data_IF_239334706911
#
_entry.id   IF_239334706911
#
_cell.length_a   1.000
_cell.length_b   1.000
_cell.length_c   1.000
_cell.angle_alpha   90.00
_cell.angle_beta   90.00
_cell.angle_gamma   90.00
#
_symmetry.space_group_name_H-M   'P 1'
#
loop_
_entity.id
_entity.type
_entity.pdbx_description
1 polymer ?
#
# COMPACT_ATOMS: atom_id res chain seq x y z
N UNK A 1 21.92 -51.95 -4.74
CA UNK A 1 22.15 -50.73 -3.90
C UNK A 1 21.01 -50.22 -3.45
N UNK A 2 21.01 -50.75 -2.30
CA UNK A 2 19.75 -49.93 -1.14
C UNK A 2 19.82 -48.67 -0.85
N UNK A 3 19.29 -47.54 -1.27
CA UNK A 3 19.24 -46.37 -0.79
C UNK A 3 18.55 -46.24 0.67
N UNK A 4 19.27 -45.42 1.50
CA UNK A 4 18.92 -45.59 2.71
C UNK A 4 17.20 -44.56 3.20
N UNK A 5 16.36 -45.82 3.16
CA UNK A 5 15.18 -45.51 3.85
C UNK A 5 15.78 -44.92 5.50
N UNK A 6 15.77 -43.11 5.25
CA UNK A 6 15.62 -42.34 6.12
C UNK A 6 14.79 -42.63 7.36
N UNK A 7 15.37 -42.20 8.79
CA UNK A 7 14.19 -43.06 9.91
C UNK A 7 12.69 -41.85 9.58
N UNK A 8 11.91 -42.23 9.67
CA UNK A 8 10.40 -41.94 9.26
C UNK A 8 10.03 -40.38 10.12
N UNK A 9 10.50 -40.73 11.40
CA UNK A 9 10.05 -39.62 12.47
C UNK A 9 10.95 -38.56 11.92
N UNK A 10 12.38 -38.51 11.37
CA UNK A 10 12.47 -37.16 10.92
C UNK A 10 12.56 -36.59 9.79
N UNK A 11 11.36 -37.52 8.40
CA UNK A 11 11.07 -37.03 7.43
C UNK A 11 9.54 -36.03 7.74
N UNK A 12 9.33 -37.19 9.06
CA UNK A 12 7.79 -36.24 9.32
C UNK A 12 7.96 -34.78 9.81
N UNK A 13 8.96 -34.97 10.89
CA UNK A 13 9.51 -33.76 11.28
C UNK A 13 9.79 -32.39 10.49
N UNK A 14 10.83 -32.53 9.76
CA UNK A 14 11.44 -32.38 8.22
C UNK A 14 9.86 -31.35 7.48
N UNK A 15 9.07 -32.37 6.96
CA UNK A 15 7.81 -31.91 6.77
C UNK A 15 6.85 -31.12 7.41
N UNK A 16 6.41 -31.22 8.84
CA UNK A 16 5.90 -30.43 9.42
C UNK A 16 6.36 -28.91 9.46
N UNK A 17 7.60 -29.16 9.72
CA UNK A 17 8.52 -27.75 10.02
C UNK A 17 8.29 -26.72 8.20
N UNK A 18 8.19 -27.38 7.37
CA UNK A 18 8.14 -27.19 5.67
C UNK A 18 6.39 -26.58 5.89
N UNK A 19 5.80 -27.28 6.29
CA UNK A 19 4.15 -26.73 6.34
C UNK A 19 3.85 -25.68 7.27
N UNK A 20 4.98 -25.47 8.66
CA UNK A 20 4.54 -24.61 9.28
C UNK A 20 5.25 -23.19 8.71
N UNK A 21 6.61 -23.43 8.09
CA UNK A 21 6.86 -22.25 7.26
C UNK A 21 5.86 -21.71 6.18
N UNK A 22 5.59 -22.33 5.40
CA UNK A 22 4.59 -22.10 4.36
C UNK A 22 3.40 -21.42 5.27
N UNK A 23 2.89 -21.95 6.17
CA UNK A 23 1.20 -21.52 6.73
C UNK A 23 2.07 -19.99 7.29
N UNK A 24 3.06 -20.09 7.82
CA UNK A 24 3.74 -18.52 8.30
C UNK A 24 3.66 -17.01 7.05
N UNK A 25 4.19 -18.13 6.05
CA UNK A 25 4.28 -17.21 4.77
C UNK A 25 2.87 -16.71 4.31
N UNK A 26 1.87 -18.02 4.12
CA UNK A 26 0.76 -17.11 3.78
C UNK A 26 -0.41 -16.59 4.94
N UNK A 27 0.59 -16.18 5.88
CA UNK A 27 0.09 -15.71 7.08
C UNK A 27 0.29 -14.20 6.77
N UNK A 28 1.19 -14.06 6.80
CA UNK A 28 2.68 -12.80 6.28
C UNK A 28 1.85 -11.81 5.48
N UNK A 29 1.85 -12.77 4.27
CA UNK A 29 1.33 -12.35 2.65
C UNK A 29 -0.10 -11.91 2.90
N UNK A 30 -0.94 -12.29 4.40
CA UNK A 30 -2.28 -11.57 3.91
C UNK A 30 -2.29 -10.71 5.20
N UNK A 31 -1.60 -10.37 6.16
CA UNK A 31 -1.34 -9.28 7.14
C UNK A 31 -0.84 -8.34 6.32
N UNK A 32 0.34 -8.54 5.63
CA UNK A 32 1.05 -7.06 4.70
C UNK A 32 0.30 -6.64 3.92
N UNK A 33 -0.79 -7.65 3.15
CA UNK A 33 -1.77 -6.92 1.90
C UNK A 33 -2.90 -6.10 2.83
N UNK A 34 -3.35 -6.43 3.83
CA UNK A 34 -4.20 -6.33 5.14
C UNK A 34 -3.96 -5.22 5.40
N UNK A 35 -2.76 -4.85 6.10
CA UNK A 35 -2.20 -3.47 6.43
C UNK A 35 -1.52 -2.60 5.52
N UNK A 36 -1.40 -2.80 4.20
CA UNK A 36 -1.14 -1.94 3.17
C UNK A 36 -2.77 -1.40 2.65
N UNK A 37 -3.67 -2.03 2.64
CA UNK A 37 -5.01 -1.41 2.47
C UNK A 37 -5.50 -0.57 3.38
N UNK A 38 -4.79 -1.00 4.58
CA UNK A 38 -5.18 0.32 5.67
C UNK A 38 -4.78 1.69 5.86
N UNK A 39 -3.02 1.36 5.39
CA UNK A 39 -2.20 1.92 5.17
C UNK A 39 -2.83 3.06 4.13
N UNK A 40 -3.43 3.18 3.17
CA UNK A 40 -4.15 3.72 1.93
C UNK A 40 -5.42 4.73 2.52
N UNK A 41 -6.31 3.48 3.06
CA UNK A 41 -7.06 4.22 3.55
C UNK A 41 -7.04 5.57 4.95
N UNK A 42 -5.93 5.47 5.40
CA UNK A 42 -5.28 6.37 6.54
C UNK A 42 -4.43 7.74 5.98
N UNK A 43 -3.90 7.38 4.55
CA UNK A 43 -3.76 8.26 3.75
C UNK A 43 -2.40 8.47 3.95
N UNK A 44 -1.49 7.19 4.27
CA UNK A 44 -0.24 7.21 4.53
C UNK A 44 0.71 7.17 3.55
N UNK A 45 -0.12 5.80 2.60
CA UNK A 45 0.90 5.68 1.16
C UNK A 45 -0.42 6.14 0.21
N UNK A 46 0.11 6.71 -1.06
CA UNK A 46 -1.07 6.42 -1.96
C UNK A 46 -1.34 5.33 -2.51
N UNK A 47 -2.59 5.19 -3.38
CA UNK A 47 -2.81 4.20 -3.99
C UNK A 47 -1.81 3.48 -4.88
N UNK A 48 -1.37 4.27 -6.02
CA UNK A 48 -0.06 3.99 -6.52
C UNK A 48 0.97 3.20 -5.95
N UNK A 49 1.44 3.48 -5.33
CA UNK A 49 2.43 3.13 -5.11
C UNK A 49 2.26 1.73 -4.24
N UNK A 50 1.35 1.88 -3.12
CA UNK A 50 0.62 0.69 -2.33
C UNK A 50 0.57 -0.86 -3.50
N UNK A 51 0.20 -0.07 -4.56
CA UNK A 51 0.19 -1.53 -5.85
C UNK A 51 1.32 -1.80 -6.31
N UNK A 52 2.41 -0.98 -6.68
CA UNK A 52 3.87 -1.01 -7.02
C UNK A 52 4.70 -1.74 -6.20
N UNK A 53 4.18 -1.34 -4.26
CA UNK A 53 4.90 -1.91 -3.37
C UNK A 53 3.97 -3.52 -3.29
N UNK A 54 3.21 -3.94 -3.90
CA UNK A 54 2.70 -4.99 -3.43
C UNK A 54 2.80 -5.87 -5.01
N UNK A 55 2.94 -5.34 -5.70
CA UNK A 55 3.06 -5.96 -7.36
C UNK A 55 4.72 -6.72 -7.47
N UNK A 56 5.70 -5.57 -6.29
CA UNK A 56 7.07 -5.90 -6.31
C UNK A 56 7.13 -7.22 -5.12
N UNK A 57 6.62 -7.37 -4.28
CA UNK A 57 6.21 -8.73 -3.53
C UNK A 57 5.51 -9.56 -3.89
N UNK A 58 5.18 -9.96 -4.96
CA UNK A 58 4.65 -10.99 -5.25
C UNK A 58 2.81 -10.80 -4.67
N UNK A 59 2.96 -9.78 -4.47
CA UNK A 59 1.60 -10.10 -3.89
C UNK A 59 0.04 -9.24 -4.74
N UNK A 60 -1.04 -9.90 -4.99
CA UNK A 60 -2.00 -8.91 -5.72
C UNK A 60 -2.42 -7.89 -5.09
N UNK A 61 -2.41 -6.54 -6.08
CA UNK A 61 -2.76 -5.56 -5.70
C UNK A 61 -4.38 -5.40 -5.23
N UNK A 62 -4.32 -4.02 -4.69
CA UNK A 62 -5.21 -3.66 -3.59
C UNK A 62 -6.63 -3.46 -4.74
N UNK A 63 -7.81 -3.85 -4.59
CA UNK A 63 -9.10 -3.30 -5.01
C UNK A 63 -9.48 -1.94 -5.85
N UNK A 64 -8.93 -2.46 -6.73
CA UNK A 64 -10.07 -0.83 -7.60
C UNK A 64 -11.51 -0.67 -8.36
N UNK A 65 -11.81 0.75 -7.84
CA UNK A 65 -13.01 0.50 -8.73
C UNK A 65 -12.74 0.86 -10.43
N UNK A 66 -13.45 -0.21 -10.85
CA UNK A 66 -13.46 -0.62 -12.21
C UNK A 66 -14.86 0.01 -12.86
N UNK A 67 -15.07 0.49 -13.82
CA UNK A 67 -16.11 0.71 -15.22
C UNK A 67 -15.98 -0.33 -15.82
N UNK A 68 -17.30 -1.07 -15.98
CA UNK A 68 -16.87 -1.92 -17.10
C UNK A 68 -18.29 -1.75 -18.12
N UNK A 69 -18.14 -1.40 -19.31
CA UNK A 69 -18.86 -1.21 -20.04
C UNK A 69 -18.98 -2.55 -20.53
N UNK A 70 -20.00 -3.18 -21.01
CA UNK A 70 -20.70 -4.19 -21.88
C UNK A 70 -21.73 -3.96 -22.92
N UNK A 71 -21.75 -4.80 -23.71
CA UNK A 71 -22.98 -5.18 -24.74
C UNK A 71 -23.67 -6.54 -24.84
N UNK A 72 -24.78 -6.13 -24.30
CA UNK A 72 -25.72 -7.60 -23.98
C UNK A 72 -26.65 -7.87 -25.06
N UNK A 73 -27.07 -9.24 -25.34
CA UNK A 73 -28.41 -9.31 -26.08
C UNK A 73 -29.62 -9.68 -25.05
N UNK A 74 -30.47 -9.15 -25.20
CA UNK A 74 -31.84 -9.29 -24.22
C UNK A 74 -32.40 -9.79 -25.32
N UNK A 75 -33.56 -10.82 -24.27
CA UNK A 75 -34.67 -11.45 -25.41
C UNK A 75 -35.68 -11.53 -24.20
N UNK A 76 -37.21 -11.18 -24.86
CA UNK A 76 -38.48 -10.42 -23.76
C UNK A 76 -38.76 -10.90 -24.62
N UNK A 77 -40.49 -11.51 -23.99
CA UNK A 77 -41.74 -11.91 -24.27
C UNK A 77 -42.75 -11.01 -24.16
N UNK A 78 -43.51 -10.71 -25.27
CA UNK A 78 -44.76 -9.76 -24.70
C UNK A 78 -46.05 -9.87 -25.60
N UNK A 79 -46.62 -9.37 -25.11
CA UNK A 79 -48.17 -9.80 -26.13
C UNK A 79 -48.80 -8.24 -26.27
N UNK A 80 -48.58 -8.36 -27.71
CA UNK A 80 -49.27 -7.12 -28.24
C UNK A 80 -49.54 -7.46 -29.36
N UNK A 81 -50.51 -6.17 -30.03
CA UNK A 81 -51.56 -5.95 -30.91
C UNK A 81 -50.32 -6.20 -32.60
N UNK A 82 -49.38 -5.87 -32.04
CA UNK A 82 -48.62 -5.68 -33.30
C UNK A 82 -46.85 -5.66 -33.06
N UNK A 83 -46.04 -5.48 -34.15
CA UNK A 83 -44.40 -5.85 -34.07
C UNK A 83 -44.16 -4.66 -33.48
N UNK A 84 -44.56 -3.55 -33.84
CA UNK A 84 -44.24 -2.39 -33.96
C UNK A 84 -44.53 -2.00 -32.25
N UNK A 85 -45.82 -2.04 -31.87
CA UNK A 85 -46.34 -2.11 -30.07
C UNK A 85 -45.56 -2.95 -29.08
N UNK A 86 -44.53 -4.09 -29.76
CA UNK A 86 -44.01 -4.65 -29.22
C UNK A 86 -42.56 -4.52 -28.53
N UNK A 87 -41.82 -3.46 -30.02
CA UNK A 87 -40.50 -3.27 -30.10
C UNK A 87 -41.09 -1.81 -29.44
N UNK A 88 -41.97 -0.76 -29.01
CA UNK A 88 -42.18 -0.16 -28.42
C UNK A 88 -42.50 -0.27 -26.79
N UNK A 89 -43.56 -1.29 -26.51
CA UNK A 89 -43.44 -1.76 -25.26
C UNK A 89 -41.88 -2.06 -24.45
N UNK A 90 -41.57 -2.52 -24.85
CA UNK A 90 -40.12 -3.41 -24.59
C UNK A 90 -39.36 -2.28 -24.39
N UNK A 91 -39.07 -1.49 -25.43
CA UNK A 91 -38.29 0.19 -25.09
C UNK A 91 -38.43 1.04 -24.00
N UNK A 92 -39.91 1.08 -23.78
CA UNK A 92 -40.25 1.62 -22.78
C UNK A 92 -40.02 0.93 -20.87
N UNK A 93 -40.17 0.05 -21.08
CA UNK A 93 -39.82 -0.38 -19.91
C UNK A 93 -38.65 -1.59 -19.98
N UNK A 94 -38.39 -1.72 -20.70
CA UNK A 94 -36.59 -2.36 -19.73
C UNK A 94 -35.67 -1.60 -19.18
N UNK A 95 -35.24 -0.79 -19.48
CA UNK A 95 -34.60 0.41 -18.58
C UNK A 95 -34.64 0.58 -17.24
N UNK A 96 -36.22 0.91 -17.17
CA UNK A 96 -36.44 0.66 -15.51
C UNK A 96 -36.07 -0.66 -15.32
N UNK A 97 -36.70 -1.82 -15.45
CA UNK A 97 -36.88 -3.29 -14.90
C UNK A 97 -34.85 -3.66 -14.72
N UNK A 98 -34.51 -2.95 -15.87
CA UNK A 98 -33.00 -3.09 -15.53
C UNK A 98 -32.07 -2.43 -14.80
N UNK A 99 -32.48 -1.27 -14.54
CA UNK A 99 -31.84 -0.16 -13.56
C UNK A 99 -32.63 -1.12 -12.04
N UNK A 100 -33.31 -1.45 -12.18
CA UNK A 100 -33.91 -2.23 -10.44
C UNK A 100 -33.87 -3.15 -10.36
N UNK A 101 -32.86 -4.25 -11.45
CA UNK A 101 -32.33 -5.15 -11.07
C UNK A 101 -30.76 -5.13 -10.64
N UNK A 102 -30.20 -3.95 -11.47
CA UNK A 102 -28.31 -3.59 -11.35
C UNK A 102 -28.38 -3.09 -10.17
N UNK A 103 -29.09 -2.31 -9.28
CA UNK A 103 -29.30 -1.17 -8.55
C UNK A 103 -28.58 -0.11 -8.55
N UNK A 104 -28.68 1.07 -8.01
CA UNK A 104 -28.34 2.40 -7.84
C UNK A 104 -26.90 2.52 -8.26
N UNK A 105 -25.84 1.87 -8.06
CA UNK A 105 -24.88 2.10 -8.69
C UNK A 105 -24.13 2.03 -9.83
N UNK A 106 -24.75 0.85 -10.54
CA UNK A 106 -24.83 0.57 -11.69
C UNK A 106 -25.83 1.30 -12.73
N UNK A 107 -25.31 1.26 -13.96
CA UNK A 107 -25.62 2.13 -15.66
C UNK A 107 -26.07 1.41 -16.34
N UNK A 108 -27.58 1.63 -17.14
CA UNK A 108 -28.09 0.55 -18.12
C UNK A 108 -28.52 1.68 -19.00
N UNK A 109 -28.54 1.70 -20.46
CA UNK A 109 -28.93 2.44 -21.40
C UNK A 109 -29.19 1.34 -22.67
N UNK A 110 -30.19 1.42 -23.68
CA UNK A 110 -30.68 0.18 -24.33
C UNK A 110 -29.86 0.86 -25.72
N UNK A 111 -29.32 0.10 -26.30
CA UNK A 111 -28.42 0.10 -27.69
C UNK A 111 -29.05 -0.39 -28.84
N UNK A 112 -29.81 0.37 -29.66
CA UNK A 112 -30.14 0.06 -31.19
C UNK A 112 -29.23 -0.57 -31.73
N UNK A 113 -30.07 -1.72 -32.03
CA UNK A 113 -31.28 -1.86 -32.78
C UNK A 113 -32.01 -2.91 -32.26
N UNK A 114 -33.65 -2.78 -32.17
CA UNK A 114 -34.98 -4.06 -31.02
C UNK A 114 -35.32 -4.92 -32.74
N UNK A 115 -35.51 -5.79 -32.69
CA UNK A 115 -36.04 -6.94 -33.55
C UNK A 115 -37.27 -7.20 -32.90
N UNK A 116 -38.30 -6.88 -33.35
CA UNK A 116 -39.55 -7.90 -33.09
C UNK A 116 -39.49 -9.40 -33.79
N UNK A 117 -40.11 -10.30 -33.72
CA UNK A 117 -40.58 -11.73 -34.04
C UNK A 117 -41.82 -12.06 -33.83
N UNK A 118 -43.10 -12.63 -34.13
CA UNK A 118 -44.39 -13.08 -33.87
C UNK A 118 -43.31 -14.70 -33.31
N UNK A 119 -44.05 -15.19 -32.63
CA UNK A 119 -44.20 -16.38 -32.22
C UNK A 119 -45.26 -17.51 -31.97
N UNK A 120 -45.26 -17.97 -33.41
CA UNK A 120 -46.61 -18.90 -33.77
C UNK A 120 -46.82 -20.07 -33.06
N UNK A 121 -45.98 -20.43 -31.91
CA UNK A 121 -46.18 -21.42 -31.12
C UNK A 121 -47.10 -21.10 -29.84
N UNK A 122 -47.04 -19.72 -29.50
CA UNK A 122 -47.98 -19.37 -28.80
C UNK A 122 -49.95 -19.37 -28.80
N UNK A 123 -50.59 -19.47 -27.74
CA UNK A 123 -52.04 -19.51 -28.57
C UNK A 123 -52.45 -18.18 -28.52
N UNK A 124 -52.63 -17.29 -29.31
CA UNK A 124 -53.39 -16.12 -29.62
C UNK A 124 -54.50 -16.27 -29.35
N UNK A 125 -55.14 -14.80 -28.31
CA UNK A 125 -56.25 -14.22 -28.18
C UNK A 125 -56.66 -12.95 -29.27
N UNK A 126 -57.55 -12.65 -29.67
CA UNK A 126 -58.26 -11.73 -29.98
C UNK A 126 -57.24 -10.19 -30.59
N UNK A 127 -56.92 -10.33 -31.49
CA UNK A 127 -55.76 -9.30 -32.16
C UNK A 127 -54.51 -9.60 -31.51
N UNK A 128 -54.30 -9.67 -30.25
CA UNK A 128 -53.15 -9.95 -29.04
C UNK A 128 -52.33 -11.38 -29.64
N UNK A 129 -51.21 -10.90 -30.05
CA UNK A 129 -50.18 -11.58 -30.40
C UNK A 129 -48.71 -11.87 -29.57
N UNK A 130 -48.42 -13.06 -29.35
CA UNK A 130 -46.90 -13.12 -28.76
C UNK A 130 -46.06 -12.80 -29.28
N UNK A 131 -45.13 -12.01 -29.21
CA UNK A 131 -43.60 -11.62 -29.92
C UNK A 131 -42.64 -11.87 -28.88
N UNK A 132 -41.65 -12.33 -29.38
CA UNK A 132 -40.11 -12.15 -29.03
C UNK A 132 -39.37 -11.01 -29.55
N UNK A 133 -38.90 -10.38 -28.94
CA UNK A 133 -38.43 -9.16 -28.85
C UNK A 133 -37.06 -9.27 -28.83
N UNK A 134 -35.94 -8.75 -29.72
CA UNK A 134 -34.57 -8.85 -29.52
C UNK A 134 -34.22 -7.61 -29.24
N UNK A 135 -32.95 -7.52 -28.27
CA UNK A 135 -32.72 -6.01 -27.95
C UNK A 135 -31.12 -6.20 -27.40
N UNK A 136 -30.60 -5.33 -27.95
CA UNK A 136 -28.83 -5.14 -27.28
C UNK A 136 -29.04 -3.73 -26.51
N UNK A 137 -28.26 -4.36 -25.32
CA UNK A 137 -28.48 -3.03 -24.19
C UNK A 137 -27.05 -2.86 -23.99
N UNK A 138 -26.32 -1.92 -23.79
CA UNK A 138 -25.28 -1.21 -23.40
C UNK A 138 -24.91 -1.45 -21.45
N UNK A 139 -24.60 -1.70 -20.88
CA UNK A 139 -24.51 -1.51 -19.12
C UNK A 139 -23.51 -1.23 -19.12
N UNK A 140 -23.36 -0.36 -17.86
CA UNK A 140 -21.94 0.00 -17.05
C UNK A 140 -22.12 -0.84 -15.90
N UNK A 141 -21.25 -1.47 -15.27
CA UNK A 141 -21.10 -2.24 -14.67
C UNK A 141 -20.20 -1.94 -13.34
N UNK A 142 -19.77 -1.41 -12.15
CA UNK A 142 -18.96 -0.46 -11.17
C UNK A 142 -18.57 -1.98 -10.40
N UNK A 143 -17.69 -2.47 -10.61
CA UNK A 143 -16.93 -3.79 -9.58
C UNK A 143 -15.20 -3.10 -9.24
N UNK A 144 -15.48 -4.19 -7.74
CA UNK A 144 -14.17 -3.90 -7.25
C UNK A 144 -13.32 -5.29 -7.50
N UNK A 145 -11.86 -4.32 -8.53
CA UNK A 145 -11.20 -5.32 -8.59
C UNK A 145 -9.30 -5.38 -8.65
N UNK A 146 -8.68 -6.04 -8.67
CA UNK A 146 -7.40 -6.36 -8.87
C UNK A 146 -6.79 -5.76 -9.76
N UNK A 147 -7.64 -6.49 -10.80
CA UNK A 147 -6.82 -6.54 -12.12
C UNK A 147 -8.12 -6.29 -12.61
N UNK A 148 -7.79 -5.36 -14.52
CA UNK A 148 -8.95 -5.68 -15.57
C UNK A 148 -9.17 -6.94 -15.37
N UNK A 149 -8.94 -8.24 -15.77
CA UNK A 149 -9.17 -9.24 -15.77
C UNK A 149 -10.02 -9.87 -14.76
N UNK A 150 -10.09 -9.56 -13.20
CA UNK A 150 -10.67 -9.80 -12.03
C UNK A 150 -11.59 -9.39 -12.47
N UNK A 151 -11.73 -7.84 -12.99
CA UNK A 151 -12.86 -6.92 -12.85
C UNK A 151 -13.61 -7.38 -14.08
N UNK A 152 -13.31 -8.12 -14.97
CA UNK A 152 -13.91 -8.51 -16.38
C UNK A 152 -15.22 -10.01 -15.53
N UNK A 153 -14.10 -10.54 -14.68
CA UNK A 153 -14.76 -11.51 -14.13
C UNK A 153 -15.95 -11.82 -13.22
N UNK A 154 -15.89 -10.67 -12.27
CA UNK A 154 -16.73 -9.98 -11.69
C UNK A 154 -17.87 -9.71 -12.41
N UNK A 155 -17.86 -8.57 -13.06
CA UNK A 155 -18.82 -7.89 -13.98
C UNK A 155 -19.96 -9.44 -14.93
N UNK A 156 -19.03 -9.97 -15.33
CA UNK A 156 -19.98 -10.85 -15.80
C UNK A 156 -20.59 -11.77 -14.85
N UNK A 157 -20.32 -12.30 -13.64
CA UNK A 157 -21.02 -12.58 -12.20
C UNK A 157 -22.12 -11.58 -12.09
N UNK A 158 -22.30 -10.88 -11.79
CA UNK A 158 -22.59 -9.77 -11.62
C UNK A 158 -23.83 -9.49 -12.75
N UNK A 159 -23.60 -9.59 -13.54
CA UNK A 159 -24.93 -9.64 -15.25
C UNK A 159 -25.08 -10.72 -14.81
N UNK A 160 -24.92 -11.89 -14.84
CA UNK A 160 -25.78 -13.47 -14.64
C UNK A 160 -26.47 -13.29 -13.29
N UNK A 161 -26.14 -12.83 -12.15
CA UNK A 161 -27.08 -12.23 -11.01
C UNK A 161 -28.08 -11.04 -11.80
N UNK A 162 -28.22 -10.19 -11.91
CA UNK A 162 -28.67 -9.09 -12.86
C UNK A 162 -29.99 -9.94 -13.91
N UNK A 163 -29.08 -10.97 -14.39
CA UNK A 163 -29.93 -11.87 -15.69
C UNK A 163 -31.11 -12.32 -14.60
N UNK A 164 -30.92 -13.01 -13.66
CA UNK A 164 -31.40 -14.21 -12.66
C UNK A 164 -33.02 -13.09 -12.02
N UNK A 165 -32.56 -11.87 -11.57
CA UNK A 165 -33.46 -10.76 -10.84
C UNK A 165 -34.64 -10.33 -11.95
N UNK A 166 -34.26 -10.90 -13.15
CA UNK A 166 -35.31 -10.34 -14.04
C UNK A 166 -36.10 -11.07 -14.52
N UNK A 167 -37.48 -10.89 -14.53
CA UNK A 167 -39.20 -11.34 -14.44
C UNK A 167 -39.09 -11.64 -15.79
N UNK A 168 -39.37 -10.19 -16.50
CA UNK A 168 -40.13 -10.20 -18.27
C UNK A 168 -38.81 -10.74 -19.19
N UNK A 169 -37.55 -10.36 -18.92
CA UNK A 169 -37.02 -10.62 -19.96
C UNK A 169 -35.62 -11.56 -19.44
N UNK A 170 -35.40 -12.12 -20.69
CA UNK A 170 -33.86 -13.32 -20.21
C UNK A 170 -32.99 -12.72 -21.39
N UNK A 171 -31.80 -12.60 -20.42
CA UNK A 171 -30.28 -12.15 -20.92
C UNK A 171 -29.76 -13.05 -21.67
N UNK A 172 -29.63 -13.03 -23.01
CA UNK A 172 -28.38 -14.14 -23.23
C UNK A 172 -26.87 -13.77 -23.03
N UNK A 173 -26.72 -13.90 -21.76
CA UNK A 173 -25.14 -13.31 -21.39
C UNK A 173 -23.83 -14.11 -21.93
N UNK A 174 -24.74 -15.52 -22.93
CA UNK A 174 -23.44 -16.03 -22.98
C UNK A 174 -22.96 -15.28 -24.70
N UNK A 175 -23.96 -14.26 -25.09
CA UNK A 175 -23.60 -13.38 -25.90
C UNK A 175 -23.06 -12.16 -25.85
N UNK A 176 -21.84 -11.79 -25.20
CA UNK A 176 -21.25 -10.72 -24.37
C UNK A 176 -20.51 -10.33 -25.82
N UNK A 177 -20.77 -9.39 -26.24
CA UNK A 177 -20.02 -8.83 -28.22
C UNK A 177 -18.93 -8.35 -27.30
N UNK A 178 -18.74 -7.40 -26.35
CA UNK A 178 -17.90 -6.40 -26.13
C UNK A 178 -17.78 -6.25 -24.58
N UNK A 179 -16.10 -6.03 -24.04
CA UNK A 179 -16.31 -5.64 -22.66
C UNK A 179 -14.99 -4.83 -22.56
N UNK A 180 -15.53 -3.68 -22.60
CA UNK A 180 -14.34 -2.64 -22.06
C UNK A 180 -14.40 -2.16 -20.60
N UNK A 181 -12.85 -2.02 -20.32
CA UNK A 181 -13.02 -2.01 -18.52
C UNK A 181 -11.84 -1.00 -18.36
N UNK A 182 -12.59 0.35 -17.49
CA UNK A 182 -11.49 1.59 -17.50
C UNK A 182 -11.73 1.22 -15.96
N UNK A 183 -10.33 1.68 -15.66
CA UNK A 183 -9.49 2.01 -14.20
C UNK A 183 -10.36 3.41 -13.70
N UNK A 184 -11.69 3.53 -12.30
CA UNK A 184 -11.61 5.21 -12.16
C UNK A 184 -10.58 5.29 -11.42
N UNK A 185 -10.02 6.86 -12.43
CA UNK A 185 -8.79 7.48 -11.87
C UNK A 185 -8.79 8.39 -10.33
N UNK A 186 -10.07 8.34 -9.88
CA UNK A 186 -10.67 9.19 -8.67
C UNK A 186 -10.63 8.40 -7.22
N UNK A 187 -10.12 9.16 -6.17
CA UNK A 187 -9.98 8.94 -4.84
C UNK A 187 -10.58 8.00 -4.14
N UNK A 188 -9.63 6.90 -3.76
CA UNK A 188 -9.60 6.10 -2.99
C UNK A 188 -11.03 6.07 -2.43
N UNK A 189 -12.36 5.41 -2.79
CA UNK A 189 -13.66 5.30 -2.13
C UNK A 189 -13.03 4.67 -0.85
N UNK A 190 -13.84 4.75 0.17
CA UNK A 190 -13.44 3.82 1.48
C UNK A 190 -13.99 2.35 0.82
N UNK A 191 -13.43 1.77 0.43
CA UNK A 191 -12.88 -0.27 -0.06
C UNK A 191 -14.30 -0.14 1.34
N UNK A 192 -15.19 -0.79 1.00
CA UNK A 192 -15.88 -1.78 1.94
C UNK A 192 -14.74 -2.51 2.52
N UNK A 193 -14.81 -2.79 3.87
CA UNK A 193 -13.80 -4.06 3.94
C UNK A 193 -14.03 -5.40 2.97
N UNK A 194 -12.89 -5.82 2.71
CA UNK A 194 -13.50 -6.93 1.77
C UNK A 194 -13.47 -8.02 3.23
N UNK A 195 -15.22 -8.61 2.78
CA UNK A 195 -15.37 -9.53 3.63
C UNK A 195 -14.48 -10.23 3.09
N UNK A 196 -13.32 -10.63 3.76
CA UNK A 196 -12.09 -11.30 3.74
C UNK A 196 -12.49 -12.78 4.25
N UNK A 197 -13.42 -13.55 3.13
CA UNK A 197 -13.34 -14.84 2.90
C UNK A 197 -11.64 -14.59 2.87
N UNK A 198 -11.23 -15.60 3.36
CA UNK A 198 -9.23 -15.63 3.30
C UNK A 198 -9.62 -16.40 1.47
N UNK A 199 -8.66 -15.28 0.60
CA UNK A 199 -7.92 -15.54 -0.34
C UNK A 199 -7.51 -16.69 -0.19
N UNK A 200 -7.73 -18.24 0.31
CA UNK A 200 -7.31 -19.61 0.17
C UNK A 200 -7.93 -20.44 -0.62
N UNK A 201 -7.13 -20.77 -2.15
CA UNK A 201 -7.51 -21.69 -2.51
C UNK A 201 -6.16 -22.36 -0.71
N UNK A 202 -7.16 -23.86 -0.86
CA UNK A 202 -6.46 -23.77 0.66
C UNK A 202 -4.64 -24.38 -0.30
N UNK A 203 -3.98 -24.15 0.47
CA UNK A 203 -2.62 -24.75 -0.15
C UNK A 203 -2.52 -26.06 -0.71
N UNK A 204 -2.67 -26.65 -1.64
CA UNK A 204 -2.90 -27.94 -2.06
C UNK A 204 -2.41 -28.57 -0.76
N UNK A 205 -2.74 -29.73 -0.21
CA UNK A 205 -1.84 -30.18 0.96
C UNK A 205 -1.24 -31.37 0.10
N UNK A 206 0.43 -30.89 0.01
CA UNK A 206 1.37 -31.88 -0.72
C UNK A 206 1.05 -32.97 -0.08
N UNK A 207 1.50 -33.91 -0.99
CA UNK A 207 1.87 -35.45 -0.53
C UNK A 207 3.17 -35.27 0.53
N UNK A 208 2.84 -35.55 1.77
CA UNK A 208 4.23 -35.61 2.78
C UNK A 208 5.40 -36.55 1.53
N UNK A 209 6.67 -36.12 1.51
CA UNK A 209 7.81 -36.51 1.27
C UNK A 209 8.31 -37.92 1.61
N UNK A 210 7.87 -39.25 0.55
CA UNK A 210 8.48 -40.22 0.95
C UNK A 210 10.03 -40.45 1.01
N UNK A 211 10.71 -39.65 0.98
CA UNK A 211 12.54 -39.80 1.10
C UNK A 211 12.78 -38.54 1.87
N UNK A 212 13.75 -38.69 2.81
CA UNK A 212 14.54 -37.64 3.49
C UNK A 212 15.15 -36.53 2.72
N UNK A 213 15.67 -36.90 1.51
CA UNK A 213 16.02 -36.10 0.95
C UNK A 213 15.20 -34.47 0.05
N UNK A 214 13.94 -35.00 -0.14
CA UNK A 214 12.69 -34.58 -0.50
C UNK A 214 12.15 -33.66 0.56
N UNK A 215 12.25 -34.22 1.95
CA UNK A 215 11.60 -33.54 3.00
C UNK A 215 12.92 -32.27 3.59
N UNK A 216 13.80 -32.61 3.23
CA UNK A 216 14.90 -31.31 3.25
C UNK A 216 15.13 -30.42 2.44
N UNK A 217 14.52 -31.11 0.94
CA UNK A 217 14.96 -29.93 0.13
C UNK A 217 13.38 -29.01 0.36
N UNK A 218 12.50 -29.42 0.32
CA UNK A 218 10.80 -28.83 1.19
C UNK A 218 11.31 -27.64 2.43
N UNK A 219 11.65 -28.40 3.47
CA UNK A 219 11.81 -27.32 4.51
C UNK A 219 12.95 -26.15 4.19
N UNK A 220 14.42 -26.51 3.71
CA UNK A 220 14.80 -25.27 2.86
C UNK A 220 14.43 -24.34 1.89
N UNK A 221 13.64 -24.70 1.16
CA UNK A 221 13.04 -23.82 0.01
C UNK A 221 11.73 -23.17 0.47
N UNK A 222 11.18 -23.60 1.92
CA UNK A 222 9.91 -23.17 2.49
C UNK A 222 10.55 -22.04 3.06
N UNK A 223 11.77 -22.21 4.19
CA UNK A 223 12.01 -21.01 4.97
C UNK A 223 13.23 -20.01 4.13
N UNK A 224 13.77 -20.48 2.61
CA UNK A 224 14.35 -19.57 2.40
C UNK A 224 12.79 -18.66 1.73
N UNK A 225 12.10 -18.76 0.83
CA UNK A 225 10.93 -17.97 0.58
C UNK A 225 10.31 -17.30 1.09
N UNK A 226 10.35 -17.81 3.14
CA UNK A 226 10.01 -16.52 4.00
C UNK A 226 10.71 -15.89 4.21
N UNK A 227 12.32 -16.27 4.63
CA UNK A 227 13.19 -15.71 4.78
C UNK A 227 13.47 -14.32 3.61
N UNK A 228 13.50 -14.86 2.42
CA UNK A 228 13.45 -13.35 1.03
C UNK A 228 12.19 -12.73 1.32
N UNK A 229 11.01 -13.32 1.52
CA UNK A 229 9.79 -12.58 1.89
C UNK A 229 9.79 -11.51 2.79
N UNK A 230 10.38 -11.88 4.03
CA UNK A 230 10.59 -10.92 5.18
C UNK A 230 11.33 -9.89 4.87
N UNK A 231 12.53 -10.19 4.04
CA UNK A 231 13.85 -9.50 3.82
C UNK A 231 13.78 -8.58 2.90
N UNK A 232 12.68 -8.77 1.52
CA UNK A 232 12.52 -7.61 0.43
C UNK A 232 11.55 -6.74 0.88
N UNK A 233 10.23 -7.21 2.12
CA UNK A 233 9.43 -5.77 2.51
C UNK A 233 10.29 -4.97 3.55
N UNK A 234 11.34 -5.84 4.91
CA UNK A 234 11.90 -4.80 5.45
C UNK A 234 12.73 -3.75 3.81
N UNK A 235 13.46 -4.39 3.45
CA UNK A 235 14.70 -3.77 2.50
C UNK A 235 13.64 -2.49 1.75
N UNK A 236 12.21 -2.82 1.29
CA UNK A 236 11.62 -1.55 0.71
C UNK A 236 10.46 -1.24 1.34
N UNK A 237 10.28 -1.05 2.68
CA UNK A 237 9.71 -0.11 3.71
C UNK A 237 10.34 0.66 4.02
N UNK A 238 11.66 0.11 4.21
CA UNK A 238 13.21 1.10 5.02
C UNK A 238 13.40 2.28 3.92
N UNK A 239 13.50 1.94 2.46
CA UNK A 239 13.60 2.44 1.67
C UNK A 239 12.79 3.82 0.57
N UNK A 240 11.43 3.42 1.25
CA UNK A 240 10.39 4.09 1.10
C UNK A 240 10.62 5.34 2.26
N UNK A 241 11.06 5.16 3.37
CA UNK A 241 11.21 6.15 4.18
C UNK A 241 12.42 6.99 3.88
N UNK A 242 13.80 6.49 3.58
CA UNK A 242 14.76 7.52 2.67
C UNK A 242 14.13 7.88 1.66
N UNK A 243 13.47 7.48 0.60
CA UNK A 243 12.85 8.35 -0.78
C UNK A 243 11.73 9.22 0.10
N UNK A 244 11.57 9.69 0.97
CA UNK A 244 10.48 10.53 1.90
C UNK A 244 8.94 10.03 0.73
N UNK A 245 9.13 9.01 0.45
CA UNK A 245 7.35 8.47 0.03
C UNK A 245 6.51 8.06 0.76
N UNK A 246 6.61 8.35 2.17
CA UNK A 246 5.88 7.47 3.01
C UNK A 246 5.37 9.25 4.13
N UNK A 247 4.47 9.27 3.38
CA UNK A 247 4.11 11.02 4.42
C UNK A 247 3.49 10.54 5.67
N UNK A 248 3.91 11.53 6.46
CA UNK A 248 3.33 11.45 8.04
C UNK A 248 2.19 12.57 8.42
N UNK A 249 1.04 11.93 8.13
CA UNK A 249 -0.18 12.84 8.12
C UNK A 249 -0.35 13.32 9.61
N UNK A 250 -0.25 14.44 10.23
CA UNK A 250 -0.82 14.62 11.17
C UNK A 250 0.23 14.54 12.46
N UNK A 251 1.17 15.44 11.89
CA UNK A 251 2.41 15.28 13.09
C UNK A 251 3.08 13.87 13.09
N UNK A 252 2.78 12.99 12.96
CA UNK A 252 3.24 11.72 13.02
C UNK A 252 4.64 11.06 12.47
N UNK A 253 5.68 10.97 13.12
CA UNK A 253 7.17 10.66 12.50
C UNK A 253 6.64 9.56 11.66
N UNK A 254 7.29 9.67 10.02
CA UNK A 254 7.04 7.96 9.04
C UNK A 254 7.85 7.10 9.92
N UNK A 255 9.09 7.18 10.42
CA UNK A 255 9.40 5.57 11.07
C UNK A 255 8.54 5.22 12.45
N UNK A 256 7.74 5.80 12.87
CA UNK A 256 6.90 5.20 13.72
C UNK A 256 5.51 4.43 12.75
N UNK A 257 5.10 4.86 11.91
CA UNK A 257 4.28 4.61 10.77
C UNK A 257 5.04 3.42 10.06
N UNK A 258 6.26 3.53 10.20
CA UNK A 258 6.67 2.20 9.40
C UNK A 258 6.65 1.03 10.70
N UNK A 259 7.07 1.52 11.35
CA UNK A 259 7.64 0.70 13.03
C UNK A 259 5.31 -0.13 12.88
N UNK A 260 5.09 0.91 12.82
CA UNK A 260 3.39 0.37 13.10
C UNK A 260 2.93 -0.95 12.21
N UNK A 261 3.10 -0.51 10.53
CA UNK A 261 3.04 -0.84 9.05
C UNK A 261 3.76 -2.44 9.66
N UNK A 262 5.17 -2.89 9.82
CA UNK A 262 5.72 -3.94 10.53
C UNK A 262 5.04 -4.80 11.30
N UNK A 263 5.43 -4.10 12.06
CA UNK A 263 4.34 -4.98 13.23
C UNK A 263 2.97 -5.46 13.67
N UNK A 264 2.34 -4.53 12.72
CA UNK A 264 0.72 -4.65 13.04
C UNK A 264 0.99 -5.69 11.43
N UNK A 265 1.41 -5.83 10.43
CA UNK A 265 1.65 -7.02 9.60
C UNK A 265 2.25 -8.10 10.02
N UNK A 266 2.92 -8.21 11.10
CA UNK A 266 3.21 -9.60 11.86
C UNK A 266 4.95 -9.81 11.55
N UNK A 267 5.40 -8.81 11.51
CA UNK A 267 7.07 -8.55 11.11
C UNK A 267 7.39 -8.38 12.56
N UNK A 268 9.05 -8.64 12.54
CA UNK A 268 9.76 -7.57 13.56
C UNK A 268 9.84 -6.10 13.31
N UNK A 269 9.68 -5.20 14.55
CA UNK A 269 9.46 -4.11 14.17
C UNK A 269 10.96 -3.25 13.85
N UNK A 270 11.40 -2.07 13.62
CA UNK A 270 11.88 -1.71 13.41
C UNK A 270 13.02 -1.53 14.98
N UNK A 271 14.67 -1.82 14.67
CA UNK A 271 14.96 -1.68 15.62
C UNK A 271 15.22 -0.34 16.40
N UNK A 272 15.20 -0.55 17.16
CA UNK A 272 15.14 0.46 18.38
C UNK A 272 16.61 1.53 18.81
N UNK A 273 16.61 2.23 18.94
CA UNK A 273 17.40 3.57 19.44
C UNK A 273 17.17 4.42 20.49
N UNK A 274 17.72 4.52 21.66
CA UNK A 274 17.90 5.70 22.23
C UNK A 274 18.13 6.57 22.11
N UNK A 275 17.04 7.97 21.99
CA UNK A 275 17.53 9.09 21.55
C UNK A 275 17.26 10.41 22.71
N UNK A 276 18.26 11.30 22.36
CA UNK A 276 18.36 12.65 22.87
C UNK A 276 18.40 13.56 21.75
N UNK A 277 17.56 14.57 22.25
CA UNK A 277 18.18 16.08 21.75
C UNK A 277 19.15 16.56 22.37
N UNK A 278 20.51 17.05 21.95
CA UNK A 278 21.47 17.58 22.41
C UNK A 278 21.10 19.00 22.01
N UNK A 279 20.78 20.47 22.52
CA UNK A 279 20.93 21.40 21.60
C UNK A 279 22.65 22.63 22.39
N UNK A 280 23.06 22.46 21.14
CA UNK A 280 24.21 22.79 21.19
C UNK A 280 24.10 24.93 20.98
N UNK A 281 24.52 25.94 22.26
CA UNK A 281 24.72 27.01 21.85
C UNK A 281 25.96 26.92 21.76
N UNK A 282 26.00 27.93 20.38
CA UNK A 282 27.36 28.07 20.21
C UNK A 282 27.81 29.58 19.68
N UNK A 283 28.38 30.05 20.45
CA UNK A 283 28.75 31.36 20.53
C UNK A 283 30.12 31.94 20.06
N UNK A 284 30.08 32.71 18.60
CA UNK A 284 31.12 33.37 17.99
C UNK A 284 31.15 34.65 18.16
N UNK A 285 32.59 35.49 17.34
CA UNK A 285 32.90 36.71 17.20
C UNK A 285 33.14 36.68 15.58
N UNK A 286 32.31 37.49 15.09
CA UNK A 286 32.42 37.93 13.51
C UNK A 286 32.77 39.00 13.47
N UNK A 287 34.10 39.24 12.70
CA UNK A 287 34.41 40.51 12.49
C UNK A 287 33.18 40.65 11.07
N UNK A 288 32.98 42.28 10.98
CA UNK A 288 31.73 42.63 9.95
C UNK A 288 31.99 44.04 10.54
N UNK A 289 31.59 44.55 9.72
CA UNK A 289 30.82 46.16 9.57
C UNK A 289 29.31 46.26 9.78
N UNK A 290 28.51 45.43 10.17
CA UNK A 290 27.72 45.39 10.42
C UNK A 290 26.59 44.15 11.00
N UNK A 291 25.55 44.10 11.71
CA UNK A 291 24.95 43.17 12.40
C UNK A 291 24.63 41.98 11.43
N UNK A 292 23.60 42.22 9.81
CA UNK A 292 23.00 42.09 8.89
C UNK A 292 24.80 41.15 8.44
N UNK A 293 25.70 41.46 7.93
CA UNK A 293 26.98 41.27 7.67
C UNK A 293 27.15 40.06 8.39
N UNK A 294 27.62 40.65 9.35
CA UNK A 294 28.02 39.43 10.94
C UNK A 294 26.75 38.34 11.03
N UNK A 295 25.38 38.41 10.82
CA UNK A 295 24.50 37.23 10.83
C UNK A 295 24.83 36.43 9.47
N UNK A 296 24.88 36.75 7.67
CA UNK A 296 25.06 36.91 7.48
C UNK A 296 26.29 36.15 6.70
N UNK A 297 27.61 36.05 7.51
CA UNK A 297 29.46 35.56 7.30
C UNK A 297 29.22 34.63 7.97
N UNK A 298 28.01 34.93 9.46
CA UNK A 298 27.94 33.65 10.34
C UNK A 298 27.22 32.09 9.82
N UNK A 299 26.76 32.21 9.32
CA UNK A 299 25.50 31.30 8.00
C UNK A 299 26.32 30.83 7.23
N UNK A 300 27.19 31.53 6.61
CA UNK A 300 28.09 30.83 5.48
C UNK A 300 29.12 30.32 6.09
N UNK A 301 29.78 30.93 7.32
CA UNK A 301 30.60 29.66 8.21
C UNK A 301 30.36 28.77 8.40
N UNK A 302 29.27 28.67 9.03
CA UNK A 302 28.43 27.13 9.56
C UNK A 302 28.26 26.38 7.91
N UNK A 303 27.43 26.88 7.22
CA UNK A 303 27.35 25.90 6.23
C UNK A 303 28.64 25.26 5.59
N UNK A 304 29.50 25.87 5.41
CA UNK A 304 30.67 25.93 4.96
C UNK A 304 31.44 24.91 5.64
N UNK A 305 31.37 24.88 7.25
CA UNK A 305 31.96 23.71 8.28
C UNK A 305 30.85 22.62 8.80
N UNK A 306 29.76 22.79 7.97
CA UNK A 306 28.91 22.20 8.84
C UNK A 306 29.16 20.35 8.00
N UNK A 307 29.39 19.57 9.08
CA UNK A 307 28.89 17.94 8.75
C UNK A 307 27.52 18.00 7.63
N UNK A 308 27.60 17.80 6.18
CA UNK A 308 26.40 17.32 5.88
C UNK A 308 25.99 16.01 5.67
N UNK A 309 26.89 14.92 6.84
CA UNK A 309 26.63 13.66 6.93
C UNK A 309 27.21 13.48 7.94
N UNK A 310 26.27 12.20 8.75
CA UNK A 310 26.75 12.11 10.49
C UNK A 310 28.21 11.51 9.89
N UNK A 311 29.06 11.38 10.75
CA UNK A 311 30.57 11.20 10.81
C UNK A 311 30.65 9.82 11.36
N UNK A 312 31.70 8.71 10.68
CA UNK A 312 31.70 7.41 10.43
C UNK A 312 32.09 7.18 12.33
N UNK A 313 31.53 5.91 12.95
CA UNK A 313 32.15 5.78 14.38
C UNK A 313 31.33 6.53 15.42
N UNK A 314 31.02 7.79 15.16
CA UNK A 314 30.02 8.73 15.93
C UNK A 314 28.07 8.27 16.14
N UNK A 315 28.10 8.39 17.26
CA UNK A 315 25.91 8.24 17.09
C UNK A 315 25.75 9.37 16.32
N UNK A 316 25.07 9.20 15.76
CA UNK A 316 24.56 9.53 14.81
C UNK A 316 23.35 10.85 15.38
N UNK A 317 24.07 11.98 14.20
CA UNK A 317 23.50 13.23 14.81
C UNK A 317 22.78 13.97 14.00
N UNK A 318 21.70 14.66 14.27
CA UNK A 318 21.05 15.03 12.75
C UNK A 318 21.01 16.32 13.54
N UNK A 319 21.44 17.83 12.49
CA UNK A 319 20.71 18.93 12.80
C UNK A 319 19.38 19.12 12.54
N UNK A 320 18.58 19.32 13.82
CA UNK A 320 16.71 19.02 14.18
C UNK A 320 16.43 20.71 13.34
N UNK A 321 17.12 21.50 14.08
CA UNK A 321 16.71 22.82 13.71
C UNK A 321 17.88 23.81 13.92
N UNK A 322 18.11 24.90 13.47
CA UNK A 322 19.18 25.81 13.39
C UNK A 322 18.40 27.20 13.51
N UNK A 323 18.74 27.86 14.75
CA UNK A 323 18.21 29.40 14.49
C UNK A 323 19.29 30.49 15.12
N UNK A 324 19.57 31.55 14.58
CA UNK A 324 20.26 32.84 15.13
C UNK A 324 19.50 32.71 16.52
N UNK A 325 20.00 32.70 17.19
CA UNK A 325 19.41 33.27 18.62
C UNK A 325 19.40 34.70 18.94
N UNK A 326 21.17 35.38 18.79
CA UNK A 326 21.56 36.41 18.95
C UNK A 326 22.81 36.93 17.99
N UNK A 327 22.28 38.57 17.84
CA UNK A 327 23.45 39.22 17.50
C UNK A 327 23.69 40.28 18.23
N UNK A 328 24.59 40.71 18.62
CA UNK A 328 25.48 41.81 19.07
C UNK A 328 26.65 41.86 18.94
N UNK A 329 26.57 43.36 19.02
CA UNK A 329 28.19 44.42 19.36
C UNK A 329 28.84 43.81 20.15
N UNK A 330 29.85 43.41 20.47
CA UNK A 330 30.89 43.23 21.04
C UNK A 330 32.29 43.74 20.77
N UNK A 331 33.78 43.76 22.02
CA UNK A 331 34.54 44.28 21.88
C UNK A 331 35.58 43.38 20.19
N UNK A 332 35.67 43.90 19.51
CA UNK A 332 36.65 43.37 17.92
C UNK A 332 35.85 42.48 17.17
N UNK A 333 34.52 42.90 16.87
CA UNK A 333 33.94 42.29 16.03
C UNK A 333 32.35 42.26 16.67
N UNK A 334 31.07 41.40 15.87
CA UNK A 334 30.16 40.88 16.06
C UNK A 334 29.65 39.62 17.22
N UNK A 335 29.16 39.66 18.02
CA UNK A 335 28.85 38.13 18.64
C UNK A 335 27.61 37.88 18.16
N UNK A 336 28.28 36.39 17.70
CA UNK A 336 26.82 35.94 17.20
C UNK A 336 26.18 34.59 17.92
N UNK A 337 25.34 34.35 18.27
CA UNK A 337 25.08 33.11 19.26
C UNK A 337 23.40 32.09 18.25
N UNK A 338 24.33 31.13 18.29
CA UNK A 338 23.68 30.09 17.32
C UNK A 338 22.86 29.05 18.42
N UNK A 339 21.89 28.71 18.27
CA UNK A 339 21.03 27.48 18.60
C UNK A 339 20.96 26.47 17.69
N UNK A 340 21.96 25.37 18.00
CA UNK A 340 21.36 23.84 17.04
C UNK A 340 20.84 22.86 17.97
N UNK A 341 19.89 22.41 17.57
CA UNK A 341 19.17 20.99 18.29
C UNK A 341 20.21 19.55 17.25
N UNK A 342 20.79 19.14 18.09
CA UNK A 342 20.89 17.75 17.27
C UNK A 342 19.83 16.21 17.53
N UNK A 343 19.98 15.54 16.78
CA UNK A 343 19.60 14.16 17.26
C UNK A 343 20.57 13.36 17.67
N UNK A 344 20.77 12.82 18.78
CA UNK A 344 21.52 11.67 18.60
C UNK A 344 21.23 10.64 18.85
N UNK A 345 20.92 9.58 18.45
CA UNK A 345 20.73 8.23 18.39
C UNK A 345 21.76 7.14 18.83
N UNK A 346 20.97 6.34 19.61
CA UNK A 346 22.37 5.31 20.48
C UNK A 346 21.56 3.79 20.87
N UNK A 347 21.81 2.99 19.85
CA UNK A 347 21.23 1.49 19.96
C UNK A 347 21.59 1.05 21.06
N UNK A 348 23.31 0.55 21.24
CA UNK A 348 24.19 0.00 22.14
C UNK A 348 23.90 0.51 23.76
N UNK A 349 23.61 1.89 24.01
CA UNK A 349 23.69 2.51 25.29
C UNK A 349 22.58 3.44 24.86
N UNK A 350 22.53 3.86 26.52
CA UNK A 350 21.34 5.06 27.37
C UNK A 350 22.15 6.02 27.95
N UNK A 351 23.06 6.89 27.35
CA UNK A 351 23.76 7.62 28.03
C UNK A 351 23.69 8.77 27.07
N UNK A 352 23.32 9.92 28.13
CA UNK A 352 23.32 11.55 27.87
C UNK A 352 24.93 12.28 28.24
N UNK A 353 25.70 11.59 28.44
CA UNK A 353 26.69 12.15 28.58
C UNK A 353 27.55 11.43 27.54
N UNK A 354 27.29 10.38 26.75
CA UNK A 354 27.63 9.89 25.71
C UNK A 354 26.85 11.00 24.41
N UNK A 355 25.62 11.15 24.57
CA UNK A 355 25.29 11.39 23.61
C UNK A 355 25.77 13.35 23.52
N UNK A 356 26.28 13.62 24.30
CA UNK A 356 26.99 15.40 24.63
C UNK A 356 28.45 15.09 23.82
N UNK A 357 29.21 14.09 24.11
CA UNK A 357 30.10 14.16 23.98
C UNK A 357 30.76 13.60 21.95
N UNK A 358 29.30 13.26 21.38
CA UNK A 358 29.05 12.62 20.23
C UNK A 358 28.69 13.79 19.58
N UNK A 359 28.01 14.99 20.42
CA UNK A 359 28.19 16.20 19.40
C UNK A 359 28.97 16.78 19.48
N UNK A 360 29.84 16.89 20.78
CA UNK A 360 31.33 17.95 21.15
C UNK A 360 31.97 17.31 20.05
N UNK A 361 32.32 16.20 20.02
CA UNK A 361 33.38 15.64 18.90
C UNK A 361 33.03 16.18 17.26
N UNK A 362 31.62 16.10 16.79
CA UNK A 362 31.18 16.75 15.80
C UNK A 362 31.16 18.36 15.75
N UNK A 363 31.45 19.17 17.07
CA UNK A 363 31.69 20.66 16.73
C UNK A 363 32.87 20.78 16.42
N UNK A 364 34.08 19.81 16.73
CA UNK A 364 35.08 20.36 17.27
C UNK A 364 35.78 19.33 15.96
N UNK A 365 35.33 18.72 15.32
CA UNK A 365 35.69 18.16 13.70
C UNK A 365 35.08 19.06 12.65
N UNK A 366 33.59 20.15 13.12
CA UNK A 366 33.88 21.39 12.38
C UNK A 366 35.06 22.45 12.44
N UNK A 367 35.31 23.47 12.03
CA UNK A 367 36.38 24.12 12.34
C UNK A 367 35.64 24.87 13.38
N UNK A 368 34.69 25.02 14.25
CA UNK A 368 34.43 25.85 15.37
C UNK A 368 35.29 25.58 16.72
N UNK A 369 36.62 25.15 16.51
CA UNK A 369 37.13 25.55 17.91
C UNK A 369 37.18 26.00 18.73
N UNK A 370 37.35 27.39 18.03
CA UNK A 370 37.34 28.81 18.65
C UNK A 370 36.22 29.39 19.42
N UNK A 371 34.90 28.76 19.32
CA UNK A 371 33.75 28.87 19.91
C UNK A 371 33.53 28.75 20.96
N UNK A 372 33.01 29.51 21.69
CA UNK A 372 32.52 29.00 23.02
C UNK A 372 31.04 28.02 23.11
N UNK A 373 30.81 26.66 23.61
CA UNK A 373 30.13 25.63 23.01
C UNK A 373 29.41 25.38 24.49
N UNK A 374 28.31 25.21 25.06
CA UNK A 374 27.54 25.02 26.08
C UNK A 374 26.65 24.09 25.33
N UNK A 375 26.34 22.64 25.77
CA UNK A 375 25.64 21.61 25.22
C UNK A 375 24.66 21.36 26.76
N UNK A 376 23.55 21.46 26.24
CA UNK A 376 21.86 20.95 26.73
C UNK A 376 21.89 19.76 25.95
N UNK A 377 21.08 18.50 26.88
CA UNK A 377 20.34 17.25 26.80
C UNK A 377 19.18 17.20 27.48
N UNK A 378 18.41 16.73 26.52
CA UNK A 378 17.11 16.69 26.49
C UNK A 378 16.84 14.90 26.19
N UNK A 379 16.15 14.12 26.87
CA UNK A 379 15.92 12.53 26.71
C UNK A 379 14.81 12.28 26.09
N UNK A 380 14.82 11.74 24.77
CA UNK A 380 13.49 12.26 23.95
C UNK A 380 12.62 10.09 23.76
N UNK A 381 13.75 9.23 25.21
CA UNK A 381 12.94 7.75 24.85
C UNK A 381 13.43 6.73 23.58
N UNK A 382 13.33 5.67 24.45
CA UNK A 382 13.40 4.75 23.27
C UNK A 382 12.09 4.74 21.66
N UNK A 383 12.78 4.90 21.02
CA UNK A 383 12.14 5.27 19.83
C UNK A 383 12.54 3.98 18.65
N UNK A 384 11.94 4.14 17.40
CA UNK A 384 12.54 3.52 16.48
C UNK A 384 13.69 4.10 16.17
N UNK A 385 14.76 3.57 15.14
CA UNK A 385 16.21 4.03 14.59
C UNK A 385 15.49 4.29 13.48
N UNK A 386 16.04 6.12 13.12
CA UNK A 386 16.45 6.95 11.98
C UNK A 386 17.40 6.69 11.57
N UNK A 387 18.30 5.61 11.74
CA UNK A 387 19.29 5.01 10.46
C UNK A 387 19.08 3.73 10.48
N UNK A 388 18.17 3.23 9.27
CA UNK A 388 17.73 2.27 8.79
C UNK A 388 18.99 1.64 7.73
N UNK A 389 19.78 0.29 7.79
CA UNK A 389 20.25 0.38 6.83
C UNK A 389 19.10 -1.12 6.44
N UNK A 390 19.37 -0.83 5.07
CA UNK A 390 18.30 -1.94 4.25
C UNK A 390 18.36 -3.36 4.85
N UNK A 391 19.92 -3.66 5.22
CA UNK A 391 20.62 -5.22 4.86
C UNK A 391 21.29 -5.32 6.58
N UNK A 392 21.20 -3.96 7.52
CA UNK A 392 21.48 -4.61 8.75
C UNK A 392 20.51 -5.82 9.56
N UNK A 393 20.78 -6.84 10.09
CA UNK A 393 19.93 -8.08 10.70
C UNK A 393 18.65 -8.47 9.99
#
# INVERSE_FOLDING_TARGET
MNEPTGNPDKITSLWAQAEADRAELARLKTGVRRRMLLAVRLGVVDIERACSMLSAWGLPQLPRRWAVSCELLAVARCWQTGADRAIKHIRDIAPEQWQQAAGPDDSVHTVWPLEARFDPAAIADNDIRAYVVTARLGACVWVSAESRQAAVTQARARLVQIQHDLTEMTIDASVLERIEADEERTRPQPLRPPRDAPHRPPMPSLPPPLRLADAIRAQRRARRELAEFVRDIRARVIAALSDAEVHGRGHRDPHDLVDWFMVSSGLAGLPRSQQFAVTATVAMTIEATSAEQARSLSVQMLADSWPHYPQPGLPITFSDHRSVAEVAAGQGGFQVVWRVTYLVCQRAHRSAALAKEAVRLQLDTAALRAADVSLEVAELGLRPDRRLDPYQD
#
